data_IF_661309164912
#
_entry.id   IF_661309164912
#
_cell.length_a   1.000
_cell.length_b   1.000
_cell.length_c   1.000
_cell.angle_alpha   90.00
_cell.angle_beta   90.00
_cell.angle_gamma   90.00
#
_symmetry.space_group_name_H-M   'P 1'
#
loop_
_entity.id
_entity.type
_entity.pdbx_description
1 polymer ?
#
# COMPACT_ATOMS: atom_id res chain seq x y z
N UNK A 1 11.68 16.03 -18.31
CA UNK A 1 12.33 15.79 -17.21
C UNK A 1 11.68 14.05 -16.98
N UNK A 2 13.22 13.45 -16.82
CA UNK A 2 12.89 12.51 -16.89
C UNK A 2 12.52 11.99 -14.88
N UNK A 3 11.66 11.19 -14.82
CA UNK A 3 11.54 11.10 -13.54
C UNK A 3 11.77 9.78 -13.05
N UNK A 4 12.98 9.35 -12.25
CA UNK A 4 13.30 8.47 -12.24
C UNK A 4 12.51 7.56 -10.92
N UNK A 5 11.89 6.64 -10.83
CA UNK A 5 11.14 6.26 -9.94
C UNK A 5 11.39 5.69 -9.23
N UNK A 6 12.04 6.40 -7.85
CA UNK A 6 13.15 5.98 -6.40
C UNK A 6 12.19 4.50 -5.52
N UNK A 7 12.72 3.78 -5.40
CA UNK A 7 11.75 2.66 -4.57
C UNK A 7 13.34 2.36 -3.50
N UNK A 8 12.46 1.83 -2.13
CA UNK A 8 12.81 1.00 -1.35
C UNK A 8 12.50 0.34 -0.71
N UNK A 9 13.92 -0.54 -0.23
CA UNK A 9 13.40 -1.93 0.30
C UNK A 9 12.52 -1.70 1.33
N UNK A 10 12.07 -2.35 2.38
CA UNK A 10 11.01 -2.36 3.04
C UNK A 10 10.96 -3.73 3.86
N UNK A 11 10.80 -4.20 4.92
CA UNK A 11 10.58 -5.52 5.81
C UNK A 11 9.19 -5.33 6.05
N UNK A 12 8.59 -6.63 6.28
CA UNK A 12 7.39 -6.27 7.50
C UNK A 12 7.80 -7.86 8.26
N UNK A 13 7.18 -7.47 9.14
CA UNK A 13 6.50 -8.88 9.93
C UNK A 13 4.81 -9.73 9.64
N UNK A 14 5.07 -10.50 8.81
CA UNK A 14 4.06 -11.60 8.73
C UNK A 14 3.37 -12.44 9.96
N UNK A 15 2.19 -12.63 9.85
CA UNK A 15 1.41 -13.45 10.36
C UNK A 15 1.89 -14.78 11.09
N UNK A 16 3.53 -14.88 10.36
CA UNK A 16 4.13 -15.87 11.39
C UNK A 16 5.46 -15.83 11.57
N UNK A 17 5.37 -14.55 12.01
CA UNK A 17 6.31 -13.85 12.78
C UNK A 17 7.85 -13.74 12.13
N UNK A 18 7.64 -13.98 10.61
CA UNK A 18 8.79 -13.83 9.37
C UNK A 18 8.74 -12.26 8.80
N UNK A 19 9.95 -11.84 8.65
CA UNK A 19 10.23 -10.76 7.79
C UNK A 19 9.99 -10.91 6.20
N UNK A 20 9.23 -10.23 5.23
CA UNK A 20 8.81 -10.41 3.99
C UNK A 20 9.39 -9.06 4.00
N UNK A 21 10.60 -9.09 3.25
CA UNK A 21 10.68 -8.42 2.15
C UNK A 21 10.20 -7.60 1.12
N UNK A 22 10.10 -6.30 0.42
CA UNK A 22 9.35 -6.15 -0.45
C UNK A 22 9.43 -4.69 -0.79
N UNK A 23 9.66 -4.67 -2.09
CA UNK A 23 9.74 -3.05 -2.64
C UNK A 23 9.08 -2.45 -3.04
N UNK A 24 8.95 -0.87 -2.27
CA UNK A 24 8.04 -0.15 -2.26
C UNK A 24 8.57 1.18 -3.11
N UNK A 25 7.40 1.62 -3.41
CA UNK A 25 7.92 3.13 -4.47
C UNK A 25 7.71 3.98 -3.57
N UNK A 26 8.97 5.13 -3.82
CA UNK A 26 8.85 6.20 -2.61
C UNK A 26 8.09 7.49 -3.22
N UNK A 27 6.77 7.72 -3.13
CA UNK A 27 6.06 8.46 -3.93
C UNK A 27 5.55 9.50 -2.77
N UNK A 28 6.27 10.66 -3.31
CA UNK A 28 5.87 12.36 -1.77
C UNK A 28 4.61 12.65 -2.43
N UNK A 29 3.60 11.99 -3.47
CA UNK A 29 2.59 12.48 -3.33
C UNK A 29 1.66 11.85 -2.77
N UNK A 30 2.10 10.51 -2.02
CA UNK A 30 1.12 9.87 -1.66
C UNK A 30 1.25 10.00 0.11
N UNK A 31 -0.42 10.54 0.59
CA UNK A 31 -0.60 11.13 1.85
C UNK A 31 -0.19 10.01 3.22
N UNK A 32 0.26 8.91 3.29
CA UNK A 32 0.51 7.56 3.95
C UNK A 32 1.32 6.35 2.85
N UNK A 33 0.82 4.87 3.69
CA UNK A 33 1.72 4.01 3.22
C UNK A 33 0.27 3.28 2.64
N UNK A 34 0.80 2.52 1.57
CA UNK A 34 -0.50 2.02 0.71
C UNK A 34 0.42 0.67 0.25
N UNK A 35 -0.62 -0.53 0.36
CA UNK A 35 -0.07 -1.38 0.11
C UNK A 35 -1.41 -2.09 -0.85
N UNK A 36 -0.73 -2.88 -1.78
CA UNK A 36 -1.82 -4.19 -2.85
C UNK A 36 -3.24 -4.90 -1.86
N UNK A 37 -3.57 -5.01 -2.00
CA UNK A 37 -4.48 -6.04 -0.60
C UNK A 37 -4.28 -7.25 -1.27
N UNK A 38 -4.08 -7.77 -2.83
CA UNK A 38 -3.87 -8.81 -3.28
C UNK A 38 -2.59 -9.27 -2.70
N UNK A 39 -1.44 -8.58 -2.97
CA UNK A 39 -0.14 -8.60 -2.76
C UNK A 39 -0.29 -8.97 -0.73
N UNK A 40 -1.14 -7.86 -0.09
CA UNK A 40 -0.97 -8.35 1.38
C UNK A 40 -1.24 -9.80 1.95
N UNK A 41 -2.57 -10.12 0.76
CA UNK A 41 -3.04 -11.41 1.46
C UNK A 41 -2.03 -12.66 0.83
N UNK A 42 -1.35 -12.53 -0.37
CA UNK A 42 -0.28 -13.78 -0.93
C UNK A 42 0.91 -13.58 0.44
N UNK A 43 1.31 -12.29 0.83
CA UNK A 43 2.60 -12.31 1.29
C UNK A 43 2.01 -12.42 3.30
N UNK A 44 0.80 -13.09 3.02
CA UNK A 44 0.39 -13.03 4.56
C UNK A 44 0.52 -11.99 5.55
N UNK A 45 0.44 -11.16 4.75
CA UNK A 45 0.28 -9.74 6.17
C UNK A 45 -0.96 -9.85 6.85
N UNK A 46 -0.63 -9.57 8.07
CA UNK A 46 -1.74 -9.21 9.05
C UNK A 46 -2.87 -7.74 8.33
N UNK A 47 -3.61 -8.34 8.23
CA UNK A 47 -5.16 -7.64 7.81
C UNK A 47 -6.16 -7.32 8.52
N UNK A 48 -7.50 -6.72 8.56
CA UNK A 48 -8.77 -6.72 9.45
C UNK A 48 -9.56 -5.76 8.56
N UNK A 49 -10.63 -5.72 8.04
CA UNK A 49 -12.15 -5.83 7.59
C UNK A 49 -12.08 -4.58 8.69
N UNK A 50 -12.58 -2.99 8.10
CA UNK A 50 -12.55 -1.63 8.26
C UNK A 50 -14.56 -2.20 8.60
N UNK A 51 -15.12 -1.29 9.70
CA UNK A 51 -16.14 -1.17 9.74
C UNK A 51 -16.90 -0.63 9.08
N UNK A 52 -16.08 0.74 8.31
CA UNK A 52 -16.52 1.78 7.41
C UNK A 52 -15.47 1.91 6.53
N UNK A 53 -16.06 1.78 5.21
CA UNK A 53 -14.71 1.63 4.05
C UNK A 53 -13.98 3.04 3.69
N UNK A 54 -12.79 3.27 3.72
CA UNK A 54 -12.17 4.95 3.40
C UNK A 54 -12.30 5.12 1.93
N UNK A 55 -13.05 5.93 1.31
CA UNK A 55 -13.00 6.55 0.06
C UNK A 55 -11.47 7.26 -0.02
N UNK A 56 -10.87 6.56 -0.93
CA UNK A 56 -9.38 7.24 -1.24
C UNK A 56 -9.52 8.49 -2.83
N UNK A 57 -8.94 9.36 -2.48
CA UNK A 57 -8.88 10.43 -3.20
C UNK A 57 -7.57 10.33 -4.07
N UNK A 58 -7.27 10.59 -5.18
CA UNK A 58 -5.87 11.01 -6.09
C UNK A 58 -5.74 12.33 -5.64
N UNK A 59 -4.51 13.12 -6.16
CA UNK A 59 -4.32 14.37 -5.54
C UNK A 59 -5.16 15.74 -6.16
N UNK A 60 -5.65 15.21 -7.51
CA UNK A 60 -6.31 15.67 -8.06
C UNK A 60 -8.07 15.85 -8.20
N UNK A 61 -8.67 15.25 -6.87
CA UNK A 61 -9.35 14.66 -6.22
C UNK A 61 -10.23 13.46 -6.65
N UNK A 62 -10.09 13.04 -8.10
CA UNK A 62 -10.65 11.78 -8.53
C UNK A 62 -10.63 10.96 -7.50
N UNK A 63 -11.59 9.96 -7.61
CA UNK A 63 -11.70 8.64 -6.79
C UNK A 63 -10.43 7.87 -7.23
N UNK A 64 -9.28 7.08 -5.91
CA UNK A 64 -8.78 6.27 -6.55
C UNK A 64 -9.19 4.93 -7.22
N UNK A 65 -8.96 4.57 -8.32
CA UNK A 65 -8.84 3.48 -9.33
C UNK A 65 -9.48 1.77 -8.60
N UNK A 66 -8.50 1.92 -7.98
CA UNK A 66 -8.37 1.12 -7.12
C UNK A 66 -9.99 0.09 -5.92
N UNK A 67 -10.32 1.52 -6.15
CA UNK A 67 -11.55 1.84 -4.96
C UNK A 67 -11.47 2.35 -3.73
N UNK A 68 -12.34 1.42 -2.52
CA UNK A 68 -12.11 1.88 -1.10
C UNK A 68 -11.21 1.38 -0.50
N UNK A 69 -10.57 1.56 0.99
CA UNK A 69 -10.11 0.87 1.61
C UNK A 69 -11.27 -0.46 2.57
N UNK A 70 -11.38 -1.27 2.57
CA UNK A 70 -12.03 -1.94 3.12
C UNK A 70 -11.14 -2.71 4.45
#
# INVERSE_FOLDING_TARGET
IFETETHLDVGYESKHNQIVETTALLDTGAGGKFIDQNYARKMGFPTRTLEKSVQVRNVDGTLNKKGTIT
#
